data_IF_789488479404
#
_entry.id   IF_789488479404
#
_cell.length_a   1.000
_cell.length_b   1.000
_cell.length_c   1.000
_cell.angle_alpha   90.00
_cell.angle_beta   90.00
_cell.angle_gamma   90.00
#
_symmetry.space_group_name_H-M   'P 1'
#
loop_
_entity.id
_entity.type
_entity.pdbx_description
1 polymer ?
#
# COMPACT_ATOMS: atom_id res chain seq x y z
N UNK A 1 6.40 0.66 16.83
CA UNK A 1 6.70 0.20 15.26
C UNK A 1 6.73 1.56 14.83
N UNK A 2 7.07 1.87 13.89
CA UNK A 2 6.62 2.96 12.72
C UNK A 2 5.90 1.97 11.88
N UNK A 3 4.67 2.49 10.91
CA UNK A 3 4.83 1.86 9.70
C UNK A 3 4.05 2.87 8.66
N UNK A 4 3.26 2.64 7.31
CA UNK A 4 2.66 3.51 6.56
C UNK A 4 2.12 2.42 5.37
N UNK A 5 0.89 2.91 5.16
CA UNK A 5 -0.40 2.28 4.12
C UNK A 5 -0.38 2.44 3.09
N UNK A 6 -0.40 1.94 2.16
CA UNK A 6 -0.73 2.10 0.39
C UNK A 6 -2.12 2.70 0.71
N UNK A 7 -2.85 3.68 0.17
CA UNK A 7 -3.56 4.75 -0.45
C UNK A 7 -4.65 4.33 -0.04
N UNK A 8 -4.92 3.06 -0.67
CA UNK A 8 -6.55 2.31 -0.50
C UNK A 8 -7.11 2.24 0.34
N UNK A 9 -6.15 2.04 1.72
CA UNK A 9 -6.79 2.24 2.95
C UNK A 9 -7.36 3.11 4.06
N UNK A 10 -8.34 3.05 4.43
CA UNK A 10 -9.39 4.25 4.72
C UNK A 10 -8.27 4.71 6.04
N UNK A 11 -8.20 5.81 6.37
CA UNK A 11 -7.49 6.08 8.04
C UNK A 11 -8.30 7.40 8.29
N UNK A 12 -8.83 7.41 9.45
CA UNK A 12 -10.02 8.39 10.13
C UNK A 12 -10.01 9.51 9.70
N UNK A 13 -10.50 10.55 9.28
CA UNK A 13 -10.58 11.49 9.23
C UNK A 13 -10.24 12.45 7.71
N UNK A 14 -9.34 11.37 6.97
CA UNK A 14 -8.92 11.04 5.67
C UNK A 14 -9.15 10.87 4.04
N UNK A 15 -9.24 11.15 3.23
CA UNK A 15 -10.18 11.22 2.20
C UNK A 15 -9.42 9.74 1.52
N UNK A 16 -9.68 8.53 1.15
CA UNK A 16 -8.85 7.47 0.54
C UNK A 16 -9.42 7.49 -0.91
N UNK A 17 -8.14 8.02 -1.28
CA UNK A 17 -7.19 8.29 -2.78
C UNK A 17 -7.74 6.70 -3.49
N UNK A 18 -7.13 5.78 -3.43
CA UNK A 18 -7.17 4.48 -4.09
C UNK A 18 -5.88 5.06 -5.27
N UNK A 19 -5.24 5.78 -4.81
CA UNK A 19 -4.31 6.57 -6.54
C UNK A 19 -5.61 7.37 -6.92
N UNK A 20 -6.45 7.38 -7.50
CA UNK A 20 -7.06 8.06 -8.17
C UNK A 20 -7.52 9.91 -7.52
N UNK A 21 -7.80 10.45 -9.22
CA UNK A 21 -7.82 11.71 -8.45
C UNK A 21 -9.47 12.21 -8.60
N UNK A 22 -10.52 11.31 -8.87
CA UNK A 22 -11.37 11.28 -8.75
C UNK A 22 -12.17 11.08 -7.05
N UNK A 23 -11.51 10.54 -6.44
CA UNK A 23 -11.87 10.13 -5.09
C UNK A 23 -11.56 11.06 -4.40
N UNK A 24 -10.86 12.19 -4.52
CA UNK A 24 -10.39 13.30 -4.15
C UNK A 24 -11.52 14.36 -3.74
N UNK A 25 -12.74 14.26 -3.93
CA UNK A 25 -13.78 14.89 -3.12
C UNK A 25 -14.69 13.73 -2.74
N UNK A 26 -14.85 12.89 -2.16
CA UNK A 26 -15.26 12.09 -1.99
C UNK A 26 -15.48 12.47 0.17
N UNK A 27 -15.74 11.92 0.73
CA UNK A 27 -16.07 12.49 2.22
C UNK A 27 -14.74 11.51 3.01
N UNK A 28 -14.20 12.22 4.00
CA UNK A 28 -13.34 10.51 4.52
C UNK A 28 -13.72 10.38 5.12
N UNK A 29 -13.24 8.85 5.35
CA UNK A 29 -13.24 7.66 6.21
C UNK A 29 -13.83 7.92 7.32
N UNK A 30 -14.50 7.58 8.17
CA UNK A 30 -15.46 7.73 9.48
C UNK A 30 -14.78 7.03 10.55
N UNK A 31 -13.72 5.72 10.36
CA UNK A 31 -13.14 4.89 10.54
C UNK A 31 -11.84 4.88 9.82
N UNK A 32 -10.72 4.01 10.94
CA UNK A 32 -9.59 3.59 10.47
C UNK A 32 -10.32 2.01 9.52
N UNK A 33 -9.07 1.52 8.93
CA UNK A 33 -9.51 0.05 8.08
C UNK A 33 -8.93 -0.92 9.19
N UNK A 34 -9.67 -1.96 9.18
CA UNK A 34 -9.48 -3.13 10.48
C UNK A 34 -8.06 -3.24 10.64
N UNK A 35 -7.06 -3.61 9.59
CA UNK A 35 -5.73 -3.54 9.63
C UNK A 35 -4.73 -2.60 10.08
N UNK A 36 -5.29 -1.53 10.41
CA UNK A 36 -4.84 -0.34 10.99
C UNK A 36 -5.62 -0.27 12.47
N UNK A 37 -6.06 -0.59 12.80
CA UNK A 37 -6.95 -0.72 13.78
C UNK A 37 -6.22 -1.96 14.69
N UNK A 38 -5.64 -2.83 13.94
CA UNK A 38 -5.24 -4.37 14.33
C UNK A 38 -3.61 -3.35 14.68
N UNK A 39 -2.82 -3.37 14.01
CA UNK A 39 -2.23 -2.48 14.03
C UNK A 39 -1.58 -1.37 15.31
N UNK A 40 -2.38 -0.10 15.33
CA UNK A 40 -2.35 0.39 16.31
C UNK A 40 -2.75 -0.32 17.74
N UNK A 41 -3.10 -1.19 17.68
CA UNK A 41 -3.97 -2.09 18.83
C UNK A 41 -2.51 -2.85 19.43
N UNK A 42 -1.69 -3.50 18.31
CA UNK A 42 -0.32 -3.55 18.66
C UNK A 42 0.59 -3.12 19.00
N UNK A 43 0.27 -1.84 19.24
CA UNK A 43 1.48 -0.77 19.46
C UNK A 43 2.14 0.14 18.06
N UNK A 44 1.76 -0.36 17.07
CA UNK A 44 2.24 0.54 16.07
C UNK A 44 1.91 2.20 15.88
N UNK A 45 2.88 2.60 14.67
CA UNK A 45 2.28 4.23 15.04
C UNK A 45 2.28 4.48 13.60
N UNK A 46 1.10 5.18 13.06
CA UNK A 46 0.74 4.92 11.42
C UNK A 46 1.66 6.30 11.08
N UNK A 47 2.40 6.40 9.81
CA UNK A 47 2.81 8.14 9.62
C UNK A 47 2.84 8.24 8.39
N UNK A 48 1.93 7.51 7.66
CA UNK A 48 0.59 8.31 6.52
C UNK A 48 0.71 6.83 5.35
N UNK A 49 -0.51 7.61 4.37
CA UNK A 49 -0.79 7.18 3.23
C UNK A 49 0.56 6.97 2.31
N UNK A 50 0.91 6.29 1.45
CA UNK A 50 1.68 5.77 0.52
C UNK A 50 1.12 5.65 -0.97
N UNK A 51 1.75 6.03 -2.08
CA UNK A 51 1.42 6.24 -3.39
C UNK A 51 0.88 5.00 -3.81
N UNK A 52 0.48 4.65 -5.33
CA UNK A 52 -0.21 3.44 -5.62
C UNK A 52 -0.46 3.68 -7.37
N UNK A 53 -0.49 3.21 -8.11
CA UNK A 53 -1.01 3.02 -9.48
C UNK A 53 -2.63 3.15 -8.94
N UNK A 54 -3.49 3.84 -9.89
CA UNK A 54 -4.56 4.30 -9.95
C UNK A 54 -5.70 2.83 -9.92
N UNK A 55 -6.55 3.11 -8.80
CA UNK A 55 -7.46 1.73 -8.36
C UNK A 55 -6.88 0.14 -8.77
N UNK A 56 -5.35 0.35 -7.77
CA UNK A 56 -4.32 -0.34 -7.76
C UNK A 56 -4.59 -1.65 -9.03
N UNK A 57 -4.65 -1.28 -10.26
CA UNK A 57 -4.50 -1.62 -11.62
C UNK A 57 -3.34 -1.41 -12.39
N UNK A 58 -2.37 -1.91 -12.41
CA UNK A 58 -0.93 -1.46 -12.93
C UNK A 58 0.11 -2.32 -12.45
N UNK A 59 1.48 -2.24 -12.32
CA UNK A 59 2.34 -3.20 -12.10
C UNK A 59 3.92 -1.93 -11.77
N UNK A 60 3.87 -0.64 -11.72
CA UNK A 60 4.49 0.43 -11.98
C UNK A 60 4.59 1.26 -10.80
N UNK A 61 3.26 1.66 -10.21
CA UNK A 61 3.36 2.85 -9.64
C UNK A 61 3.90 4.23 -10.59
N UNK A 62 3.24 4.43 -11.98
CA UNK A 62 3.41 5.37 -12.82
C UNK A 62 2.37 6.46 -12.84
N UNK A 63 2.14 6.46 -11.15
CA UNK A 63 0.39 7.37 -11.40
C UNK A 63 0.63 9.05 -12.01
N UNK A 64 -0.47 9.16 -13.03
CA UNK A 64 -0.45 10.16 -13.45
C UNK A 64 -0.59 11.55 -13.14
N UNK A 65 -1.40 11.11 -11.98
CA UNK A 65 -1.98 12.55 -10.75
C UNK A 65 -0.76 13.02 -10.02
N UNK A 66 -0.50 11.68 -9.23
CA UNK A 66 0.09 12.08 -8.13
C UNK A 66 1.90 11.54 -8.42
N UNK A 67 2.39 11.39 -9.60
CA UNK A 67 3.54 11.25 -10.42
C UNK A 67 4.33 9.90 -9.58
N UNK A 68 5.25 9.29 -10.82
CA UNK A 68 5.74 8.34 -10.28
C UNK A 68 6.66 7.54 -9.08
N UNK A 69 6.14 6.43 -8.46
CA UNK A 69 7.23 6.73 -7.26
C UNK A 69 8.43 5.62 -8.18
N UNK A 70 9.69 5.98 -7.45
CA UNK A 70 10.68 5.61 -8.10
C UNK A 70 11.35 5.29 -7.15
N UNK A 71 12.35 3.90 -8.11
CA UNK A 71 12.88 2.71 -7.52
C UNK A 71 14.06 3.34 -6.17
N UNK A 72 14.26 3.27 -5.19
CA UNK A 72 15.30 3.39 -4.13
C UNK A 72 16.99 3.09 -4.61
N UNK A 73 16.95 2.50 -5.19
CA UNK A 73 17.79 1.65 -5.84
C UNK A 73 18.54 2.19 -6.91
N UNK A 74 17.56 2.81 -7.73
CA UNK A 74 17.73 3.85 -9.13
C UNK A 74 16.87 4.87 -9.21
N UNK A 75 16.58 5.70 -9.06
CA UNK A 75 15.67 7.01 -9.55
C UNK A 75 15.25 6.81 -10.68
N UNK A 76 16.20 6.47 -11.99
CA UNK A 76 15.32 6.50 -13.10
C UNK A 76 14.56 5.30 -13.09
N UNK A 77 14.09 4.56 -12.55
CA UNK A 77 13.60 3.41 -12.45
C UNK A 77 12.23 3.08 -11.87
N UNK A 78 10.78 2.11 -12.30
CA UNK A 78 10.10 2.10 -11.20
C UNK A 78 10.04 1.32 -10.20
N UNK A 79 9.45 1.69 -9.26
CA UNK A 79 9.63 0.58 -8.05
C UNK A 79 8.77 -0.40 -7.96
N UNK A 80 7.73 -0.97 -9.11
CA UNK A 80 7.64 -1.93 -9.07
C UNK A 80 5.61 -0.88 -8.65
N UNK A 81 4.66 -1.78 -8.83
CA UNK A 81 3.10 -1.58 -8.30
C UNK A 81 2.23 -2.78 -8.43
N UNK A 82 1.23 -2.41 -7.72
CA UNK A 82 0.22 -1.19 -7.89
C UNK A 82 1.17 -0.72 -6.40
N UNK A 83 1.65 -1.50 -5.34
CA UNK A 83 2.13 -1.07 -4.09
C UNK A 83 3.54 -0.70 -4.01
N UNK A 84 3.84 0.01 -4.91
CA UNK A 84 5.23 0.94 -5.10
C UNK A 84 5.49 1.75 -3.83
N UNK A 85 4.84 2.54 -3.69
CA UNK A 85 4.65 3.25 -2.75
C UNK A 85 5.78 2.74 -1.20
N UNK A 86 4.41 1.70 -0.95
CA UNK A 86 4.87 0.92 0.09
C UNK A 86 6.23 0.12 0.10
N UNK A 87 6.62 -0.68 -0.97
CA UNK A 87 7.66 -1.22 -0.89
C UNK A 87 8.97 -0.20 -1.40
N UNK A 88 9.05 0.89 -1.96
CA UNK A 88 10.09 2.46 -1.55
C UNK A 88 10.05 2.71 -0.59
N UNK A 89 9.26 3.15 0.07
CA UNK A 89 9.00 3.57 1.63
C UNK A 89 10.05 2.95 2.17
N UNK A 90 10.14 1.29 2.49
CA UNK A 90 10.75 0.36 3.32
C UNK A 90 12.16 0.13 2.54
N UNK A 91 12.19 0.22 1.13
CA UNK A 91 13.45 -0.15 0.58
C UNK A 91 14.65 1.16 0.90
N UNK A 92 14.05 2.69 0.79
CA UNK A 92 14.62 3.46 1.09
C UNK A 92 14.59 3.41 2.41
N UNK A 93 14.41 2.80 3.29
CA UNK A 93 14.31 3.28 5.13
C UNK A 93 13.14 4.16 5.74
N UNK A 94 12.22 4.36 5.09
CA UNK A 94 11.86 5.50 5.93
C UNK A 94 10.61 5.08 6.94
N UNK A 95 10.10 3.69 6.83
CA UNK A 95 9.47 3.13 7.79
C UNK A 95 10.05 1.40 7.59
N UNK A 96 9.76 1.07 8.62
CA UNK A 96 10.22 -0.40 8.41
C UNK A 96 9.31 -1.57 8.22
N UNK A 97 8.14 -1.04 7.90
CA UNK A 97 6.94 -1.82 7.58
C UNK A 97 6.13 -0.86 7.05
N UNK A 98 5.02 -1.70 6.15
CA UNK A 98 4.11 -1.00 5.24
C UNK A 98 3.35 -2.25 5.41
N UNK A 99 1.62 -1.38 4.91
CA UNK A 99 1.01 -2.14 4.33
C UNK A 99 0.39 -2.08 2.99
N UNK A 100 0.24 -3.39 2.37
CA UNK A 100 -0.27 -2.45 0.79
C UNK A 100 -1.27 -4.05 0.46
N UNK A 101 -2.00 -4.20 -0.88
CA UNK A 101 -2.66 -4.72 -1.40
C UNK A 101 -1.96 -5.64 -2.57
N UNK A 102 -2.14 -7.19 -2.84
CA UNK A 102 -1.88 -8.26 -4.15
C UNK A 102 -3.64 -8.87 -4.64
N UNK A 103 -3.51 -8.38 -5.73
CA UNK A 103 -4.42 -8.68 -6.57
C UNK A 103 -3.68 -9.79 -7.47
N UNK A 104 -2.88 -9.59 -8.32
CA UNK A 104 -2.26 -10.11 -9.39
C UNK A 104 -0.83 -10.16 -9.41
N UNK A 105 -0.42 -9.58 -8.15
CA UNK A 105 1.18 -9.51 -8.05
C UNK A 105 1.71 -8.03 -7.00
N UNK A 106 0.61 -7.31 -6.66
CA UNK A 106 0.73 -5.64 -6.18
C UNK A 106 1.93 -5.73 -5.38
N UNK A 107 1.99 -6.89 -4.04
CA UNK A 107 3.08 -7.21 -3.20
C UNK A 107 4.25 -7.85 -3.54
N UNK A 108 3.95 -8.83 -4.27
CA UNK A 108 5.24 -9.52 -4.67
C UNK A 108 6.24 -8.58 -5.77
N UNK A 109 5.20 -8.49 -7.03
CA UNK A 109 5.66 -7.38 -7.81
C UNK A 109 7.11 -6.08 -7.33
N UNK A 110 7.02 -5.29 -6.58
CA UNK A 110 7.16 -4.30 -5.92
C UNK A 110 8.16 -4.32 -5.13
N UNK A 111 8.15 -5.43 -4.05
CA UNK A 111 9.18 -6.18 -2.99
C UNK A 111 10.23 -6.58 -3.92
N UNK A 112 9.86 -7.59 -4.80
CA UNK A 112 10.88 -7.98 -5.98
C UNK A 112 12.06 -6.68 -6.49
N UNK A 113 11.37 -5.80 -6.99
CA UNK A 113 11.75 -4.56 -7.92
C UNK A 113 12.59 -3.76 -6.82
N UNK A 114 12.05 -3.90 -5.77
CA UNK A 114 12.63 -2.42 -4.75
C UNK A 114 13.39 -3.58 -3.64
N UNK A 115 13.99 -5.11 -3.80
CA UNK A 115 15.21 -5.69 -2.94
C UNK A 115 14.97 -6.13 -1.46
N UNK A 116 13.42 -6.24 -1.19
CA UNK A 116 12.70 -6.07 0.03
C UNK A 116 11.95 -7.79 0.16
N UNK A 117 11.78 -7.93 1.27
CA UNK A 117 10.37 -9.07 1.74
C UNK A 117 8.83 -8.87 1.28
N UNK A 118 7.98 -9.16 0.70
CA UNK A 118 6.51 -8.73 0.74
C UNK A 118 6.13 -10.45 1.19
N UNK A 119 5.00 -10.44 1.62
CA UNK A 119 4.30 -11.13 2.02
C UNK A 119 2.60 -11.14 1.46
N UNK A 120 2.41 -12.10 0.77
CA UNK A 120 1.10 -12.45 0.41
C UNK A 120 0.07 -13.56 1.20
N UNK A 121 -0.76 -13.47 2.07
CA UNK A 121 -0.95 -14.21 2.84
C UNK A 121 -1.84 -15.22 1.90
N UNK A 122 -2.14 -16.00 2.50
CA UNK A 122 -3.36 -17.29 1.56
C UNK A 122 -4.97 -16.42 1.56
N UNK A 123 -5.34 -16.45 0.80
CA UNK A 123 -6.73 -15.92 0.84
C UNK A 123 -7.71 -15.58 1.91
N UNK A 124 -8.50 -14.60 2.22
CA UNK A 124 -9.43 -14.67 3.57
C UNK A 124 -8.51 -14.43 4.27
N UNK A 125 -7.35 -15.19 4.70
CA UNK A 125 -6.48 -14.79 5.96
C UNK A 125 -6.51 -13.50 6.87
N UNK A 126 -6.64 -12.29 5.98
CA UNK A 126 -6.56 -10.98 6.60
C UNK A 126 -8.02 -10.50 6.37
N UNK A 127 -8.73 -9.82 7.14
CA UNK A 127 -9.89 -8.86 6.89
C UNK A 127 -9.27 -7.38 5.82
N UNK A 128 -10.39 -7.24 4.61
CA UNK A 128 -10.03 -5.85 3.63
C UNK A 128 -10.85 -4.84 4.33
N UNK A 129 -11.66 -5.37 5.07
CA UNK A 129 -13.01 -4.10 5.89
C UNK A 129 -11.71 -3.11 5.89
N UNK A 130 -12.55 -1.61 5.11
CA UNK A 130 -12.06 -0.19 5.21
C UNK A 130 -10.72 -0.68 4.01
N UNK A 131 -10.85 -1.27 2.92
CA UNK A 131 -9.88 -1.17 2.05
C UNK A 131 -11.13 -0.87 0.57
N UNK A 132 -10.45 -0.10 -0.19
CA UNK A 132 -10.73 0.45 -1.62
C UNK A 132 -10.50 -1.28 -2.59
N UNK A 133 -11.88 -1.34 -2.89
CA UNK A 133 -11.83 -3.31 -3.45
C UNK A 133 -11.15 -2.68 -4.77
N UNK A 134 -10.42 -3.82 -5.46
CA UNK A 134 -10.09 -3.40 -7.17
C UNK A 134 -11.06 -4.95 -7.83
N UNK A 135 -10.55 -6.14 -6.76
CA UNK A 135 -11.53 -7.65 -7.53
C UNK A 135 -11.29 -8.50 -6.11
N UNK A 136 -12.85 -8.38 -6.20
CA UNK A 136 -13.21 -8.83 -4.68
C UNK A 136 -12.79 -10.24 -4.57
N UNK A 137 -12.67 -11.25 -5.63
CA UNK A 137 -12.65 -12.77 -5.43
C UNK A 137 -11.20 -12.87 -5.46
N UNK A 138 -10.24 -12.10 -5.93
CA UNK A 138 -8.81 -11.94 -5.55
C UNK A 138 -7.71 -11.12 -5.11
N UNK A 139 -8.29 -9.83 -4.60
CA UNK A 139 -8.01 -9.03 -3.67
C UNK A 139 -7.10 -9.43 -2.19
N UNK A 140 -6.17 -9.49 -1.66
CA UNK A 140 -5.99 -9.46 -0.59
C UNK A 140 -4.77 -8.92 -0.09
N UNK A 141 -4.76 -8.46 1.51
CA UNK A 141 -4.27 -7.35 1.80
C UNK A 141 -2.42 -7.92 2.08
N UNK A 142 -1.21 -7.53 2.33
CA UNK A 142 -0.12 -8.36 2.42
C UNK A 142 0.83 -6.95 2.56
N UNK A 143 1.84 -7.30 3.56
CA UNK A 143 2.64 -6.53 4.06
C UNK A 143 4.38 -6.65 3.61
N UNK A 144 4.72 -5.64 3.66
CA UNK A 144 6.26 -5.05 3.32
C UNK A 144 7.11 -5.27 4.69
N UNK A 145 8.24 -5.59 4.47
CA UNK A 145 9.31 -5.27 5.49
C UNK A 145 11.04 -6.01 4.83
N UNK A 146 12.17 -4.91 5.63
CA UNK A 146 13.55 -5.07 5.48
C UNK A 146 13.94 -6.30 5.80
N UNK A 147 13.02 -7.55 6.83
CA UNK A 147 13.63 -8.59 7.06
C UNK A 147 12.11 -9.55 7.83
N UNK A 148 12.28 -10.61 7.46
CA UNK A 148 11.80 -12.10 8.06
C UNK A 148 11.37 -12.15 9.52
#
# INVERSE_FOLDING_TARGET
VPYAVKNLFDVEGFVTLAGAKINASNAPAIADAHLIKAMQKAGAVLLGALNMDEYAYGFTTENHHFGATRNPHDVSRSAGGSSGGSAAAVAAGFVPLTLGSDTNGSVRVPSSMCGIFGLKPTYGALSLEGMFPFVHSFDHAGMFARSS
#
